data_IF_459359479359
#
_entry.id   IF_459359479359
#
_cell.length_a   1.000
_cell.length_b   1.000
_cell.length_c   1.000
_cell.angle_alpha   90.00
_cell.angle_beta   90.00
_cell.angle_gamma   90.00
#
_symmetry.space_group_name_H-M   'P 1'
#
loop_
_entity.id
_entity.type
_entity.pdbx_description
1 polymer ?
#
# COMPACT_ATOMS: atom_id res chain seq x y z
N UNK A 1 1.87 8.51 21.13
CA UNK A 1 0.89 7.46 20.85
C UNK A 1 -0.11 8.21 19.94
N UNK A 2 -1.10 8.82 19.81
CA UNK A 2 -1.78 9.08 18.65
C UNK A 2 -1.34 8.66 16.98
N UNK A 3 0.06 9.63 16.92
CA UNK A 3 0.72 9.38 15.74
C UNK A 3 0.93 7.98 15.41
N UNK A 4 1.57 7.44 16.19
CA UNK A 4 2.21 5.75 16.02
C UNK A 4 0.81 5.19 15.96
N UNK A 5 -0.35 5.72 16.26
CA UNK A 5 -2.17 4.77 16.28
C UNK A 5 -2.50 4.57 14.95
N UNK A 6 -2.37 6.23 14.06
CA UNK A 6 -2.86 6.99 12.58
C UNK A 6 -1.46 5.35 11.63
N UNK A 7 -0.58 5.28 11.76
CA UNK A 7 0.11 4.63 11.19
C UNK A 7 -0.15 2.93 11.01
N UNK A 8 -0.13 2.67 12.50
CA UNK A 8 -0.57 0.98 12.80
C UNK A 8 -2.42 0.85 12.66
N UNK A 9 -3.29 1.68 11.89
CA UNK A 9 -4.08 1.75 11.54
C UNK A 9 -4.41 0.93 10.29
N UNK A 10 -3.24 0.45 9.57
CA UNK A 10 -3.34 -0.28 8.27
C UNK A 10 -3.77 -1.76 8.98
N UNK A 11 -3.57 -1.96 9.90
CA UNK A 11 -4.42 -3.37 10.64
C UNK A 11 -5.21 -3.74 11.12
N UNK A 12 -6.09 -2.64 11.29
CA UNK A 12 -7.34 -2.34 12.67
C UNK A 12 -8.53 -1.76 11.69
N UNK A 13 -8.25 -0.39 10.50
CA UNK A 13 -9.60 -0.14 10.55
C UNK A 13 -8.72 0.38 9.43
N UNK A 14 -8.21 0.67 8.75
CA UNK A 14 -7.21 1.41 7.49
C UNK A 14 -7.51 3.34 7.43
N UNK A 15 -8.30 3.18 6.56
CA UNK A 15 -8.28 5.34 6.38
C UNK A 15 -8.99 5.68 7.29
N UNK A 16 -10.09 5.00 8.36
CA UNK A 16 -10.90 5.53 9.24
C UNK A 16 -9.87 6.17 10.06
N UNK A 17 -9.49 5.19 10.24
CA UNK A 17 -8.64 5.95 11.79
C UNK A 17 -7.96 6.91 11.84
N UNK A 18 -6.93 7.16 10.81
CA UNK A 18 -5.80 8.08 10.61
C UNK A 18 -6.92 9.77 10.61
N UNK A 19 -8.21 9.50 9.69
CA UNK A 19 -8.91 10.50 9.09
C UNK A 19 -9.55 11.14 10.32
N UNK A 20 -10.23 10.02 11.39
CA UNK A 20 -10.50 10.58 12.78
C UNK A 20 -9.70 11.59 13.10
N UNK A 21 -8.15 10.87 13.31
CA UNK A 21 -7.27 11.78 14.34
C UNK A 21 -7.12 13.06 13.27
N UNK A 22 -6.94 12.90 12.23
CA UNK A 22 -6.87 14.15 11.50
C UNK A 22 -8.15 14.99 11.95
N UNK A 23 -9.28 14.93 11.64
CA UNK A 23 -10.38 15.47 12.00
C UNK A 23 -10.03 16.22 13.62
N UNK A 24 -9.98 15.48 14.41
CA UNK A 24 -10.01 16.17 15.97
C UNK A 24 -9.08 16.90 16.34
N UNK A 25 -7.69 16.86 15.40
CA UNK A 25 -6.77 17.20 16.31
C UNK A 25 -6.06 18.41 15.09
N UNK A 26 -6.36 18.54 13.99
CA UNK A 26 -6.08 19.27 12.88
C UNK A 26 -5.45 20.30 13.39
N UNK A 27 -6.73 21.57 14.31
CA UNK A 27 -6.00 22.74 14.80
C UNK A 27 -5.81 22.47 16.22
N UNK A 28 -5.24 21.23 16.52
CA UNK A 28 -4.84 21.14 18.07
C UNK A 28 -3.58 21.06 18.33
N UNK A 29 -2.94 19.95 17.39
CA UNK A 29 -1.35 19.92 17.23
C UNK A 29 -0.67 19.37 15.53
N UNK A 30 0.04 20.02 15.24
CA UNK A 30 0.59 19.80 14.01
C UNK A 30 1.40 18.71 14.19
N UNK A 31 2.03 17.97 15.02
CA UNK A 31 2.85 16.46 14.99
C UNK A 31 1.46 15.93 14.82
N UNK A 32 0.30 15.89 15.31
CA UNK A 32 -0.75 14.52 15.09
C UNK A 32 -1.36 14.64 13.25
N UNK A 33 -1.75 16.17 13.39
CA UNK A 33 -1.82 16.46 11.88
C UNK A 33 -1.28 15.74 10.90
N UNK A 34 0.27 15.96 10.99
CA UNK A 34 1.14 15.59 10.38
C UNK A 34 1.32 13.89 9.58
N UNK A 35 1.38 13.51 11.06
CA UNK A 35 1.62 11.84 10.98
C UNK A 35 -0.38 11.62 10.51
N UNK A 36 -0.93 12.03 10.56
CA UNK A 36 -2.54 11.07 10.67
C UNK A 36 -2.87 11.69 9.08
N UNK A 37 -2.76 12.69 8.40
CA UNK A 37 -2.50 13.21 7.06
C UNK A 37 -1.66 12.31 6.21
N UNK A 38 -0.57 12.10 7.00
CA UNK A 38 0.59 11.18 5.99
C UNK A 38 -0.08 9.79 6.19
N UNK A 39 -0.23 9.38 7.16
CA UNK A 39 -0.81 8.10 7.27
C UNK A 39 -2.01 7.58 6.07
N UNK A 40 -2.81 8.78 6.68
CA UNK A 40 -3.84 8.69 5.33
C UNK A 40 -3.29 8.69 3.93
N UNK A 41 -2.78 9.39 3.41
CA UNK A 41 -2.07 9.41 2.20
C UNK A 41 -1.50 7.72 1.47
N UNK A 42 -0.68 7.45 2.47
CA UNK A 42 -0.36 6.16 2.56
C UNK A 42 -0.75 5.17 2.08
N UNK A 43 -1.89 4.91 3.26
CA UNK A 43 -3.28 4.05 3.29
C UNK A 43 -3.73 3.89 2.03
N UNK A 44 -4.32 5.23 1.01
CA UNK A 44 -4.66 5.55 -0.47
C UNK A 44 -3.74 5.24 -1.55
N UNK A 45 -2.53 5.14 -1.03
CA UNK A 45 -1.73 5.02 -1.86
C UNK A 45 -1.82 3.84 -1.85
N UNK A 46 -1.48 2.82 -1.33
CA UNK A 46 -1.14 1.47 -0.46
C UNK A 46 -2.75 0.64 -1.17
N UNK A 47 -4.38 1.29 -1.56
CA UNK A 47 -4.97 0.58 -2.10
C UNK A 47 -4.92 0.63 -3.51
N UNK A 48 -4.47 1.94 -3.72
CA UNK A 48 -4.10 2.21 -5.53
C UNK A 48 -2.95 0.94 -5.83
N UNK A 49 -2.31 0.92 -5.26
CA UNK A 49 -1.27 -0.23 -5.37
C UNK A 49 -2.03 -1.56 -5.89
N UNK A 50 -2.23 -2.08 -4.86
CA UNK A 50 -3.21 -3.54 -4.45
C UNK A 50 -4.40 -3.64 -5.76
N UNK A 51 -5.07 -2.43 -5.69
CA UNK A 51 -6.41 -2.36 -7.06
C UNK A 51 -5.47 -2.62 -8.69
N UNK A 52 -4.27 -1.68 -8.49
CA UNK A 52 -3.44 -2.04 -9.90
C UNK A 52 -2.46 -3.37 -10.23
N UNK A 53 -2.74 -4.03 -9.04
CA UNK A 53 -1.95 -5.25 -9.10
C UNK A 53 -2.85 -6.08 -9.41
N UNK A 54 -4.07 -6.30 -8.52
CA UNK A 54 -5.16 -7.18 -8.92
C UNK A 54 -5.72 -6.70 -10.01
N UNK A 55 -5.21 -6.13 -10.63
CA UNK A 55 -6.40 -5.64 -11.87
C UNK A 55 -4.92 -6.39 -13.19
N UNK A 56 -3.90 -6.09 -13.01
CA UNK A 56 -2.60 -6.77 -13.37
C UNK A 56 -2.81 -8.14 -13.40
N UNK A 57 -3.02 -8.84 -12.63
CA UNK A 57 -2.85 -10.42 -12.20
C UNK A 57 -4.05 -10.78 -13.23
N UNK A 58 -5.14 -10.22 -12.83
CA UNK A 58 -6.65 -10.50 -13.76
C UNK A 58 -6.73 -10.42 -15.10
N UNK A 59 -5.60 -9.57 -15.59
CA UNK A 59 -5.91 -9.12 -17.15
C UNK A 59 -4.70 -10.72 -17.27
N UNK A 60 -3.58 -10.80 -17.00
CA UNK A 60 -2.20 -11.50 -17.25
C UNK A 60 -2.81 -13.66 -17.10
N UNK A 61 -4.08 -13.27 -16.01
CA UNK A 61 -4.63 -14.87 -16.07
C UNK A 61 -5.57 -15.31 -17.21
N UNK A 62 -6.72 -13.88 -17.12
CA UNK A 62 -7.18 -13.84 -18.89
C UNK A 62 -6.90 -14.14 -20.11
N UNK A 63 -5.83 -13.07 -20.19
CA UNK A 63 -5.46 -13.22 -21.47
C UNK A 63 -4.08 -14.98 -21.93
N UNK A 64 -3.61 -15.50 -20.78
CA UNK A 64 -2.77 -16.33 -20.72
C UNK A 64 -4.35 -17.68 -20.84
N UNK A 65 -5.26 -17.45 -20.10
CA UNK A 65 -6.02 -18.78 -20.40
C UNK A 65 -6.82 -18.38 -21.64
N UNK A 66 -6.99 -17.50 -22.81
CA UNK A 66 -7.08 -17.17 -23.67
C UNK A 66 -6.53 -17.55 -24.70
N UNK A 67 -4.94 -17.28 -24.90
CA UNK A 67 -4.31 -17.57 -25.35
C UNK A 67 -3.51 -19.43 -25.29
N UNK A 68 -4.18 -19.69 -24.58
CA UNK A 68 -3.85 -21.14 -23.95
C UNK A 68 -4.97 -21.81 -24.55
N UNK A 69 -5.77 -21.71 -24.80
CA UNK A 69 -7.59 -22.31 -25.24
C UNK A 69 -6.72 -22.60 -26.66
N UNK A 70 -6.53 -21.25 -26.89
CA UNK A 70 -6.47 -20.84 -28.80
C UNK A 70 -5.31 -22.20 -29.10
N UNK A 71 -4.09 -22.09 -28.34
CA UNK A 71 -2.56 -22.97 -28.41
C UNK A 71 -3.13 -24.45 -28.21
N UNK A 72 -3.74 -24.96 -27.40
CA UNK A 72 -4.85 -26.28 -27.29
C UNK A 72 -5.44 -26.59 -28.49
N UNK A 73 -6.02 -25.40 -29.14
CA UNK A 73 -6.79 -25.88 -30.69
C UNK A 73 -6.07 -26.54 -31.84
N UNK A 74 -4.38 -25.60 -31.48
CA UNK A 74 -3.94 -26.15 -33.08
C UNK A 74 -2.77 -27.12 -32.78
N UNK A 75 -2.26 -27.24 -31.58
CA UNK A 75 -0.95 -27.97 -31.18
C UNK A 75 -1.36 -28.87 -30.23
N UNK A 76 -2.45 -29.07 -29.19
CA UNK A 76 -2.41 -29.96 -28.22
C UNK A 76 -1.80 -30.03 -27.12
N UNK A 77 -1.09 -28.93 -26.95
CA UNK A 77 -0.06 -28.93 -25.90
C UNK A 77 -0.27 -27.72 -25.70
N UNK A 78 -0.59 -27.20 -24.23
CA UNK A 78 -0.34 -26.28 -23.35
C UNK A 78 0.83 -26.09 -22.84
N UNK A 79 1.65 -24.69 -22.41
CA UNK A 79 2.50 -24.90 -21.14
C UNK A 79 2.45 -24.42 -20.04
N UNK A 80 1.69 -25.05 -19.51
CA UNK A 80 1.13 -25.18 -17.71
C UNK A 80 2.41 -24.57 -17.06
N UNK A 81 3.32 -25.16 -17.38
CA UNK A 81 4.40 -24.56 -16.46
C UNK A 81 5.14 -23.60 -16.52
N UNK A 82 4.79 -22.72 -17.48
CA UNK A 82 5.46 -21.38 -17.49
C UNK A 82 4.34 -20.56 -16.75
N UNK A 83 2.70 -20.60 -16.75
CA UNK A 83 1.64 -20.37 -16.58
C UNK A 83 2.12 -20.38 -14.94
N UNK A 84 2.21 -21.52 -14.37
CA UNK A 84 2.71 -21.37 -12.98
C UNK A 84 3.87 -21.15 -12.54
N UNK A 85 4.90 -20.83 -13.16
CA UNK A 85 6.07 -20.24 -13.10
C UNK A 85 5.76 -18.78 -12.88
N UNK A 86 4.72 -18.37 -13.59
CA UNK A 86 4.40 -16.65 -13.79
C UNK A 86 4.13 -16.38 -12.34
N UNK A 87 2.69 -17.16 -12.13
CA UNK A 87 1.41 -16.78 -10.73
C UNK A 87 2.96 -16.72 -9.64
N UNK A 88 3.55 -17.94 -9.54
CA UNK A 88 4.57 -18.28 -8.25
C UNK A 88 5.41 -16.48 -8.28
N UNK A 89 5.72 -16.07 -9.38
CA UNK A 89 6.70 -15.07 -9.37
C UNK A 89 5.86 -13.78 -8.88
N UNK A 90 4.48 -13.41 -9.37
CA UNK A 90 3.62 -12.85 -9.23
C UNK A 90 3.08 -12.64 -7.98
N UNK A 91 2.86 -13.64 -7.38
CA UNK A 91 2.25 -13.64 -5.82
C UNK A 91 3.99 -13.53 -5.07
N UNK A 92 4.59 -14.55 -5.32
CA UNK A 92 6.06 -13.77 -4.44
C UNK A 92 6.44 -12.31 -4.50
N UNK A 93 6.31 -11.45 -5.52
CA UNK A 93 6.27 -10.07 -6.14
C UNK A 93 5.12 -9.08 -5.01
N UNK A 94 4.03 -9.97 -4.81
CA UNK A 94 2.95 -9.29 -3.98
C UNK A 94 3.21 -9.15 -2.49
N UNK A 95 3.72 -10.10 -2.24
CA UNK A 95 4.02 -10.83 -1.29
C UNK A 95 5.25 -9.95 -0.52
N UNK A 96 5.92 -9.75 -1.30
CA UNK A 96 7.33 -8.60 -0.79
C UNK A 96 6.60 -7.34 -0.67
N UNK A 97 5.64 -6.76 -1.26
CA UNK A 97 5.33 -5.24 -1.92
C UNK A 97 4.30 -5.37 -0.37
N UNK A 98 3.44 -6.30 0.25
CA UNK A 98 2.37 -6.16 1.12
C UNK A 98 3.71 -6.40 2.51
N UNK A 99 4.87 -7.05 2.72
CA UNK A 99 5.20 -7.22 3.99
C UNK A 99 6.22 -5.47 3.73
N UNK A 100 6.94 -5.16 2.96
CA UNK A 100 7.48 -4.27 2.86
C UNK A 100 6.68 -2.76 3.21
N UNK A 101 5.36 -2.80 2.71
CA UNK A 101 4.24 -1.79 3.38
C UNK A 101 4.14 -1.99 4.70
N UNK A 102 3.74 -3.15 5.12
CA UNK A 102 3.46 -3.22 6.69
C UNK A 102 4.79 -2.69 7.62
N UNK A 103 5.88 -3.39 6.60
CA UNK A 103 7.42 -2.83 7.91
C UNK A 103 7.43 -1.87 7.82
N UNK A 104 7.39 -1.14 6.44
CA UNK A 104 7.54 0.69 6.70
C UNK A 104 6.15 1.70 7.74
N UNK A 105 5.09 0.49 7.45
CA UNK A 105 3.96 1.05 8.80
C UNK A 105 4.72 1.33 10.26
N UNK A 106 5.19 -0.38 10.16
CA UNK A 106 5.34 -0.30 11.71
C UNK A 106 6.53 0.63 11.95
N UNK A 107 8.17 0.66 11.18
CA UNK A 107 8.57 1.64 11.45
C UNK A 107 7.96 3.02 11.75
N UNK A 108 7.54 3.50 11.03
CA UNK A 108 6.72 5.24 10.95
C UNK A 108 5.84 5.01 12.43
N UNK A 109 5.44 4.26 12.42
CA UNK A 109 4.80 4.13 13.81
C UNK A 109 5.64 4.64 15.27
N UNK A 110 6.77 3.69 15.06
CA UNK A 110 7.66 3.08 16.29
C UNK A 110 8.21 4.94 16.38
N UNK A 111 8.74 5.28 15.52
CA UNK A 111 9.39 6.58 15.01
C UNK A 111 8.42 7.53 15.50
N UNK A 112 7.21 7.70 15.51
CA UNK A 112 6.44 8.33 15.40
C UNK A 112 5.99 8.47 17.24
N UNK A 113 5.58 7.50 17.99
CA UNK A 113 6.27 6.71 19.01
C UNK A 113 6.74 8.03 20.25
N UNK A 114 8.51 8.11 19.38
CA UNK A 114 9.07 8.76 19.77
C UNK A 114 8.98 10.09 19.78
N UNK A 115 8.33 10.64 18.60
CA UNK A 115 8.14 12.28 18.98
C UNK A 115 8.69 12.92 17.57
N UNK A 116 9.24 11.70 16.63
CA UNK A 116 9.90 12.31 15.58
C UNK A 116 9.02 12.57 14.34
N UNK A 117 9.21 13.92 13.57
CA UNK A 117 8.69 13.74 12.39
C UNK A 117 9.08 13.16 11.37
N UNK A 118 8.93 11.64 11.22
CA UNK A 118 9.50 10.95 10.38
C UNK A 118 8.47 11.08 8.85
N UNK A 119 9.11 10.98 7.71
CA UNK A 119 8.05 10.98 6.42
C UNK A 119 8.56 9.69 5.64
N UNK A 120 7.09 9.87 5.03
CA UNK A 120 7.37 8.72 4.10
C UNK A 120 7.55 8.95 2.33
N UNK A 121 8.18 8.03 1.89
CA UNK A 121 9.07 8.05 0.69
C UNK A 121 7.97 9.12 0.20
N UNK A 122 8.21 10.12 -0.94
CA UNK A 122 7.14 11.18 -1.91
C UNK A 122 6.23 12.32 -1.22
N UNK A 123 5.52 11.16 -0.12
CA UNK A 123 3.79 11.61 0.51
C UNK A 123 4.71 12.52 1.40
N UNK A 124 5.30 12.18 2.28
CA UNK A 124 5.55 12.77 3.68
C UNK A 124 6.45 14.38 3.50
N UNK A 125 7.53 14.54 1.93
CA UNK A 125 7.48 15.46 1.63
C UNK A 125 6.55 16.79 1.67
N UNK A 126 5.43 16.30 0.70
CA UNK A 126 4.37 16.86 0.09
C UNK A 126 3.31 17.45 1.45
N UNK A 127 3.28 16.48 2.28
CA UNK A 127 2.90 16.65 3.39
C UNK A 127 2.97 17.65 4.77
N UNK A 128 4.42 17.30 4.77
CA UNK A 128 5.72 18.48 5.30
C UNK A 128 5.20 19.72 4.91
N UNK A 129 5.38 20.02 3.33
CA UNK A 129 5.26 21.57 2.94
C UNK A 129 4.30 21.76 3.11
N UNK A 130 2.80 20.80 3.16
CA UNK A 130 1.69 21.68 3.32
C UNK A 130 1.02 22.29 4.74
N UNK A 131 1.65 21.72 5.51
CA UNK A 131 1.23 21.83 7.14
C UNK A 131 2.71 23.17 7.97
N UNK A 132 3.46 22.78 7.02
CA UNK A 132 4.87 23.83 7.87
C UNK A 132 5.33 24.86 6.52
N UNK A 133 4.78 24.70 5.26
CA UNK A 133 6.07 25.56 4.27
C UNK A 133 4.90 26.46 3.77
N UNK A 134 3.91 26.97 4.94
CA UNK A 134 2.96 28.64 4.54
C UNK A 134 3.88 29.55 5.27
#
# INVERSE_FOLDING_TARGET
MIGMFSHFSIFLGGLIIPLIFWLIYKEKSKFIRFHSLQAMFFHIAFIVIIFLWVFIIVFAIVGLGLASAGSHAVTGHGAPGLFVLLMVVVYAMLFLIIFGIYGLAIYMGIKSYHGEYVKYPLIGNMVYKHIFGG
#
